data_IF_503745281443
#
_entry.id   IF_503745281443
#
_cell.length_a   1.000
_cell.length_b   1.000
_cell.length_c   1.000
_cell.angle_alpha   90.00
_cell.angle_beta   90.00
_cell.angle_gamma   90.00
#
_symmetry.space_group_name_H-M   'P 1'
#
loop_
_entity.id
_entity.type
_entity.pdbx_description
1 polymer ?
#
# COMPACT_ATOMS: atom_id res chain seq x y z
N UNK A 1 -36.56 -115.27 0.93
CA UNK A 1 -37.05 -114.46 -0.52
C UNK A 1 -37.67 -112.73 0.18
N UNK A 2 -37.20 -111.75 -0.38
CA UNK A 2 -36.39 -111.05 -0.93
C UNK A 2 -36.37 -109.56 -0.91
N UNK A 3 -35.10 -108.48 -0.49
CA UNK A 3 -35.42 -107.41 -0.60
C UNK A 3 -36.11 -106.53 -1.58
N UNK A 4 -36.58 -105.61 -1.32
CA UNK A 4 -37.11 -104.40 -2.35
C UNK A 4 -37.28 -103.02 -1.05
N UNK A 5 -36.61 -102.16 -0.90
CA UNK A 5 -35.82 -100.67 -1.75
C UNK A 5 -37.47 -100.16 -1.36
N UNK A 6 -37.23 -99.06 -0.50
CA UNK A 6 -37.70 -97.73 -0.30
C UNK A 6 -36.91 -96.59 -1.49
N UNK A 7 -37.94 -95.81 -2.15
CA UNK A 7 -37.02 -94.69 -2.27
C UNK A 7 -38.81 -93.94 -2.55
N UNK A 8 -39.17 -92.84 -1.66
CA UNK A 8 -40.28 -91.54 -2.00
C UNK A 8 -41.00 -91.27 -3.10
N UNK A 9 -42.21 -91.32 -2.62
CA UNK A 9 -43.30 -90.86 -3.59
C UNK A 9 -42.94 -89.68 -3.16
N UNK A 10 -43.74 -89.05 -4.50
CA UNK A 10 -43.97 -87.64 -5.00
C UNK A 10 -44.97 -87.03 -4.15
N UNK A 11 -44.49 -85.78 -3.06
CA UNK A 11 -46.13 -85.01 -2.62
C UNK A 11 -46.21 -84.35 -3.76
N UNK A 12 -47.89 -84.31 -3.84
CA UNK A 12 -48.49 -83.48 -4.83
C UNK A 12 -48.86 -82.11 -5.08
N UNK A 13 -49.47 -81.24 -5.54
CA UNK A 13 -49.36 -80.18 -5.81
C UNK A 13 -49.70 -78.64 -5.32
N UNK A 14 -48.92 -77.85 -5.77
CA UNK A 14 -49.02 -76.65 -5.16
C UNK A 14 -49.61 -75.44 -6.39
N UNK A 15 -50.83 -74.96 -6.22
CA UNK A 15 -51.37 -73.87 -7.03
C UNK A 15 -50.62 -72.90 -7.83
N UNK A 16 -50.62 -72.21 -8.55
CA UNK A 16 -49.61 -70.86 -9.26
C UNK A 16 -50.33 -69.68 -8.83
N UNK A 17 -49.34 -68.49 -8.25
CA UNK A 17 -49.84 -67.52 -7.25
C UNK A 17 -48.91 -66.79 -8.55
N UNK A 18 -49.65 -66.03 -9.85
CA UNK A 18 -49.11 -64.68 -10.42
C UNK A 18 -48.98 -63.77 -9.56
N UNK A 19 -47.82 -63.50 -8.71
CA UNK A 19 -47.63 -61.97 -8.45
C UNK A 19 -47.13 -61.20 -9.10
N UNK A 20 -47.83 -60.37 -10.10
CA UNK A 20 -47.26 -59.25 -11.02
C UNK A 20 -46.34 -58.72 -10.35
N UNK A 21 -44.98 -58.57 -11.00
CA UNK A 21 -43.94 -57.52 -10.12
C UNK A 21 -44.44 -56.18 -10.80
N UNK A 22 -44.55 -55.28 -9.89
CA UNK A 22 -44.91 -53.59 -10.69
C UNK A 22 -43.51 -52.83 -10.59
N UNK A 23 -43.76 -52.46 -12.24
CA UNK A 23 -42.19 -51.88 -12.52
C UNK A 23 -42.01 -51.01 -11.41
N UNK A 24 -40.64 -51.03 -10.61
CA UNK A 24 -39.96 -50.23 -9.99
C UNK A 24 -40.05 -48.93 -11.00
N UNK A 25 -40.47 -47.87 -10.39
CA UNK A 25 -40.57 -46.78 -11.20
C UNK A 25 -39.45 -45.84 -11.08
N UNK A 26 -38.03 -46.01 -11.55
CA UNK A 26 -37.09 -44.90 -11.99
C UNK A 26 -37.17 -43.81 -11.66
N UNK A 27 -36.82 -43.01 -11.06
CA UNK A 27 -37.14 -41.14 -11.33
C UNK A 27 -36.05 -40.86 -12.09
N UNK A 28 -36.66 -39.98 -13.09
CA UNK A 28 -35.62 -39.62 -14.34
C UNK A 28 -34.57 -38.96 -14.22
N UNK A 29 -34.98 -38.28 -12.69
CA UNK A 29 -34.06 -37.45 -12.07
C UNK A 29 -32.83 -38.47 -11.54
N UNK A 30 -33.36 -39.32 -10.97
CA UNK A 30 -31.82 -40.10 -10.34
C UNK A 30 -31.30 -40.76 -12.20
N UNK A 31 -32.09 -41.26 -12.75
CA UNK A 31 -31.19 -42.10 -14.22
C UNK A 31 -30.28 -40.97 -14.82
N UNK A 32 -30.95 -39.63 -14.97
CA UNK A 32 -30.23 -38.80 -15.30
C UNK A 32 -28.48 -38.03 -14.52
N UNK A 33 -29.08 -38.01 -13.29
CA UNK A 33 -27.57 -38.13 -12.78
C UNK A 33 -26.69 -39.26 -12.42
N UNK A 34 -27.33 -40.51 -12.52
CA UNK A 34 -26.05 -41.37 -12.42
C UNK A 34 -25.48 -41.73 -13.71
N UNK A 35 -26.46 -41.66 -15.56
CA UNK A 35 -25.85 -41.23 -16.28
C UNK A 35 -24.71 -40.65 -16.33
N UNK A 36 -24.87 -39.36 -15.77
CA UNK A 36 -23.88 -38.47 -15.53
C UNK A 36 -22.76 -38.50 -15.19
N UNK A 37 -23.23 -39.30 -13.83
CA UNK A 37 -21.60 -39.48 -12.86
C UNK A 37 -21.38 -40.65 -13.63
N UNK A 38 -21.93 -41.71 -14.63
CA UNK A 38 -21.07 -42.60 -15.31
C UNK A 38 -20.30 -42.46 -16.59
N UNK A 39 -20.94 -40.95 -17.05
CA UNK A 39 -20.45 -40.66 -18.14
C UNK A 39 -19.34 -39.97 -18.12
N UNK A 40 -19.57 -38.96 -16.96
CA UNK A 40 -18.01 -38.73 -16.31
C UNK A 40 -17.41 -39.52 -16.19
N UNK A 41 -17.25 -40.65 -14.82
CA UNK A 41 -16.36 -42.02 -15.24
C UNK A 41 -15.78 -42.85 -16.18
N UNK A 42 -16.98 -42.92 -17.46
CA UNK A 42 -16.21 -42.98 -18.81
C UNK A 42 -14.97 -41.87 -19.87
N UNK A 43 -15.46 -40.80 -19.13
CA UNK A 43 -14.35 -39.97 -19.80
C UNK A 43 -13.14 -40.43 -18.93
N UNK A 44 -13.47 -40.74 -17.85
CA UNK A 44 -12.13 -41.05 -16.86
C UNK A 44 -11.56 -42.13 -17.10
N UNK A 45 -12.29 -43.01 -17.60
CA UNK A 45 -11.57 -44.43 -18.09
C UNK A 45 -10.48 -44.51 -19.19
N UNK A 46 -8.87 -45.35 -18.08
CA UNK A 46 -8.04 -44.68 -19.27
C UNK A 46 -7.05 -44.01 -19.09
N UNK A 47 -7.77 -42.72 -18.32
CA UNK A 47 -6.10 -41.48 -18.09
C UNK A 47 -6.09 -41.44 -16.29
N UNK A 48 -6.36 -42.22 -15.82
CA UNK A 48 -6.16 -41.93 -14.71
C UNK A 48 -4.72 -41.58 -14.10
N UNK A 49 -3.43 -42.04 -14.63
CA UNK A 49 -2.60 -41.74 -14.95
C UNK A 49 -1.64 -40.32 -14.91
N UNK A 50 -2.78 -39.74 -16.21
CA UNK A 50 -2.89 -37.92 -16.09
C UNK A 50 -4.12 -37.20 -15.30
N UNK A 51 -4.66 -37.98 -14.51
CA UNK A 51 -5.14 -36.99 -14.03
C UNK A 51 -4.97 -37.19 -12.45
N UNK A 52 -3.90 -38.10 -11.82
CA UNK A 52 -3.10 -38.16 -10.72
C UNK A 52 -1.93 -37.39 -10.68
N UNK A 53 -1.30 -37.10 -12.06
CA UNK A 53 -0.32 -36.45 -12.19
C UNK A 53 -0.68 -34.66 -12.26
N UNK A 54 -2.22 -34.62 -12.65
CA UNK A 54 -3.05 -33.32 -12.67
C UNK A 54 -3.43 -32.87 -11.39
N UNK A 55 -3.87 -33.32 -10.41
CA UNK A 55 -4.22 -33.53 -8.88
C UNK A 55 -2.87 -33.68 -8.61
N UNK A 56 -1.89 -34.03 -8.46
CA UNK A 56 -0.43 -34.02 -8.08
C UNK A 56 -0.16 -32.96 -8.34
N UNK A 57 -0.16 -32.13 -9.33
CA UNK A 57 0.74 -30.93 -9.66
C UNK A 57 -0.04 -29.71 -9.32
N UNK A 58 -1.44 -29.83 -9.10
CA UNK A 58 -2.13 -29.06 -8.34
C UNK A 58 -2.18 -28.61 -6.96
N UNK A 59 -1.51 -30.08 -6.65
CA UNK A 59 -1.63 -29.81 -4.83
C UNK A 59 0.27 -29.64 -4.70
N UNK A 60 1.11 -29.89 -5.28
CA UNK A 60 2.33 -29.44 -5.30
C UNK A 60 2.18 -27.91 -5.59
N UNK A 61 1.89 -27.62 -6.63
CA UNK A 61 1.25 -26.12 -6.69
C UNK A 61 0.93 -25.18 -5.09
N UNK A 62 -0.20 -25.84 -4.85
CA UNK A 62 -1.00 -25.25 -3.59
C UNK A 62 0.32 -25.03 -2.71
N UNK A 63 0.97 -25.97 -2.37
CA UNK A 63 1.91 -26.01 -1.23
C UNK A 63 3.26 -25.17 -1.43
N UNK A 64 3.45 -25.06 -2.75
CA UNK A 64 4.29 -23.83 -3.52
C UNK A 64 3.59 -22.12 -3.06
N UNK A 65 2.68 -22.17 -3.71
CA UNK A 65 1.77 -20.85 -3.30
C UNK A 65 1.68 -20.91 -1.69
N UNK A 66 1.69 -21.70 -0.95
CA UNK A 66 0.99 -21.58 0.53
C UNK A 66 2.68 -21.15 1.23
N UNK A 67 3.83 -22.24 0.90
CA UNK A 67 5.53 -21.46 1.13
C UNK A 67 5.81 -20.37 1.20
N UNK A 68 4.97 -19.76 -0.28
CA UNK A 68 5.48 -18.36 -0.58
C UNK A 68 4.72 -17.20 0.22
N UNK A 69 3.55 -17.48 0.22
CA UNK A 69 2.86 -16.75 1.19
C UNK A 69 3.02 -16.77 2.42
N UNK A 70 3.35 -18.21 3.52
CA UNK A 70 3.78 -17.88 4.72
C UNK A 70 5.53 -17.09 4.33
N UNK A 71 6.24 -17.49 3.75
CA UNK A 71 7.42 -17.11 3.79
C UNK A 71 7.49 -15.22 3.54
N UNK A 72 6.41 -15.02 3.01
CA UNK A 72 6.43 -13.13 2.07
C UNK A 72 5.24 -12.26 3.44
N UNK A 73 4.73 -13.51 3.99
CA UNK A 73 4.16 -12.32 5.48
C UNK A 73 5.05 -12.45 6.10
N UNK A 74 6.01 -13.54 6.75
CA UNK A 74 6.96 -13.47 7.69
C UNK A 74 7.68 -12.41 7.54
N UNK A 75 8.23 -12.31 5.82
CA UNK A 75 9.52 -11.64 5.51
C UNK A 75 8.76 -9.90 6.06
N UNK A 76 7.59 -10.04 5.41
CA UNK A 76 7.18 -8.33 5.67
C UNK A 76 6.87 -7.93 7.18
N UNK A 77 6.54 -8.83 8.17
CA UNK A 77 6.46 -8.82 9.68
C UNK A 77 7.92 -8.28 10.04
N UNK A 78 9.18 -8.91 9.90
CA UNK A 78 10.63 -8.61 9.57
C UNK A 78 10.88 -7.58 9.12
N UNK A 79 10.58 -7.02 7.76
CA UNK A 79 11.01 -5.90 6.89
C UNK A 79 10.24 -4.79 8.07
N UNK A 80 9.02 -4.51 8.37
CA UNK A 80 8.31 -3.29 9.09
C UNK A 80 9.35 -3.48 10.73
N UNK A 81 9.58 -4.24 11.00
CA UNK A 81 10.14 -4.69 12.43
C UNK A 81 11.95 -3.73 11.98
N UNK A 82 12.20 -4.34 11.03
CA UNK A 82 13.48 -3.91 10.52
C UNK A 82 13.72 -2.19 10.32
N UNK A 83 12.92 -1.94 9.24
CA UNK A 83 12.68 -0.70 8.77
C UNK A 83 12.17 0.41 10.56
N UNK A 84 11.36 0.02 11.33
CA UNK A 84 10.70 0.46 12.73
C UNK A 84 12.07 1.35 12.97
N UNK A 85 13.16 0.30 13.46
CA UNK A 85 14.43 0.09 13.96
C UNK A 85 15.36 1.50 13.07
N UNK A 86 15.43 1.62 12.46
CA UNK A 86 15.71 2.72 11.36
C UNK A 86 15.16 3.54 11.55
N UNK A 87 13.54 4.06 11.51
CA UNK A 87 13.20 5.06 12.02
C UNK A 87 13.65 5.53 12.93
N UNK A 88 13.47 4.71 14.39
CA UNK A 88 13.81 5.04 15.71
C UNK A 88 15.36 5.70 15.96
N UNK A 89 16.23 5.14 14.74
CA UNK A 89 17.48 5.88 15.08
C UNK A 89 17.63 7.20 14.10
N UNK A 90 16.63 7.62 12.99
CA UNK A 90 16.22 8.55 12.51
C UNK A 90 15.96 9.79 13.51
N UNK A 91 14.90 9.23 14.23
CA UNK A 91 14.18 9.99 14.99
C UNK A 91 15.03 10.70 16.44
N UNK A 92 15.92 9.55 17.02
CA UNK A 92 16.42 9.88 17.93
C UNK A 92 17.27 11.33 18.44
N UNK A 93 17.27 11.65 19.87
CA UNK A 93 17.83 12.78 19.94
C UNK A 93 18.90 13.16 19.82
N UNK A 94 19.18 14.29 19.26
CA UNK A 94 20.65 14.21 19.29
C UNK A 94 20.85 15.42 20.61
N UNK A 95 22.33 15.48 20.96
CA UNK A 95 21.77 15.54 22.50
C UNK A 95 23.57 15.49 22.70
N UNK A 96 24.21 16.29 23.33
CA UNK A 96 25.31 15.81 24.28
C UNK A 96 25.36 16.20 25.59
N UNK A 97 23.69 16.20 26.27
CA UNK A 97 23.05 15.20 27.31
C UNK A 97 23.46 14.27 27.69
N UNK A 98 23.97 13.20 28.30
CA UNK A 98 23.90 12.22 28.65
C UNK A 98 22.66 10.95 29.15
N UNK A 99 21.93 10.58 28.55
CA UNK A 99 20.52 9.94 28.38
C UNK A 99 20.17 9.59 30.31
N UNK A 100 19.10 10.05 30.67
CA UNK A 100 18.83 9.76 32.19
C UNK A 100 19.03 8.61 32.75
N UNK A 101 19.30 8.12 33.67
CA UNK A 101 19.99 6.90 34.44
C UNK A 101 19.06 5.78 34.30
N UNK A 102 19.08 4.56 33.87
CA UNK A 102 18.17 3.46 33.66
C UNK A 102 17.43 3.72 32.32
N UNK A 103 17.18 4.92 31.18
CA UNK A 103 17.12 4.93 29.76
C UNK A 103 17.90 3.81 29.32
N UNK A 104 17.24 3.24 27.92
CA UNK A 104 17.27 2.59 26.83
C UNK A 104 17.35 3.30 25.76
N UNK A 105 17.32 4.54 25.69
CA UNK A 105 17.12 5.50 24.72
C UNK A 105 18.66 5.33 23.94
N UNK A 106 18.26 5.56 22.63
CA UNK A 106 19.80 5.88 22.02
C UNK A 106 20.04 7.66 21.81
N UNK A 107 20.70 7.77 21.86
CA UNK A 107 21.07 9.30 21.73
C UNK A 107 22.81 9.66 20.86
N UNK A 108 22.51 10.80 20.18
CA UNK A 108 23.54 11.16 19.13
C UNK A 108 23.97 11.90 19.60
N UNK A 109 25.55 12.57 19.46
CA UNK A 109 26.00 13.60 19.33
C UNK A 109 25.47 14.59 18.39
N UNK A 110 25.57 14.18 17.23
CA UNK A 110 25.71 14.75 16.13
C UNK A 110 24.23 14.47 14.69
N UNK A 111 23.94 15.82 14.07
CA UNK A 111 23.14 15.31 13.35
C UNK A 111 23.99 14.05 12.49
N UNK A 112 24.90 14.61 11.92
CA UNK A 112 25.79 13.79 10.91
C UNK A 112 25.96 12.22 11.41
N UNK A 113 26.64 12.09 12.45
CA UNK A 113 26.68 11.22 13.46
C UNK A 113 25.06 9.90 13.49
N UNK A 114 23.89 10.46 13.88
CA UNK A 114 22.19 9.47 13.73
C UNK A 114 22.33 9.52 12.03
N UNK A 115 22.71 10.12 11.20
CA UNK A 115 22.03 10.19 9.60
C UNK A 115 23.11 8.65 9.39
N UNK A 116 24.74 9.09 9.78
CA UNK A 116 25.55 7.58 9.65
C UNK A 116 24.93 6.01 9.78
N UNK A 117 24.45 6.55 11.32
CA UNK A 117 23.82 4.90 11.51
C UNK A 117 22.46 4.73 11.06
N UNK A 118 21.61 6.08 10.90
CA UNK A 118 20.07 5.31 9.78
C UNK A 118 20.64 4.83 8.73
N UNK A 119 21.43 5.45 7.87
CA UNK A 119 22.04 4.89 6.73
C UNK A 119 22.29 3.70 6.67
N UNK A 120 23.10 3.27 7.50
CA UNK A 120 23.86 1.85 7.69
C UNK A 120 22.16 0.79 8.46
N UNK A 121 21.49 1.23 8.95
CA UNK A 121 21.02 0.36 9.18
C UNK A 121 19.62 -0.16 7.98
N UNK A 122 19.05 1.19 7.21
CA UNK A 122 18.49 0.95 5.88
C UNK A 122 19.34 0.34 4.97
N UNK A 123 20.35 0.99 4.89
CA UNK A 123 21.07 -0.19 3.65
C UNK A 123 21.07 -1.37 4.08
N UNK A 124 21.40 -2.04 5.29
CA UNK A 124 21.22 -3.34 5.97
C UNK A 124 19.73 -4.18 5.41
N UNK A 125 18.92 -3.30 5.66
CA UNK A 125 17.35 -3.45 5.26
C UNK A 125 17.13 -3.62 4.02
N UNK A 126 17.57 -2.70 2.96
CA UNK A 126 17.45 -3.11 1.81
C UNK A 126 18.20 -3.84 0.91
N UNK A 127 19.30 -4.22 1.49
CA UNK A 127 19.95 -5.48 1.21
C UNK A 127 19.34 -7.21 1.74
N UNK A 128 18.65 -7.21 2.51
CA UNK A 128 18.04 -8.38 3.30
C UNK A 128 16.37 -8.22 2.76
N UNK A 129 15.69 -7.04 2.46
CA UNK A 129 14.63 -7.31 2.27
C UNK A 129 14.27 -7.10 0.59
N UNK A 130 13.72 -7.08 -0.05
CA UNK A 130 13.08 -6.84 -1.68
C UNK A 130 11.80 -5.94 -2.09
N UNK A 131 11.29 -5.93 -2.62
CA UNK A 131 10.36 -4.84 -2.31
C UNK A 131 9.72 -3.78 -2.02
N UNK A 132 8.59 -3.40 -1.65
CA UNK A 132 8.04 -2.52 -1.05
C UNK A 132 8.90 -1.83 -0.06
N UNK A 133 9.28 -2.95 0.96
CA UNK A 133 9.98 -2.90 2.36
C UNK A 133 11.87 -2.26 1.75
N UNK A 134 11.93 -3.03 0.71
CA UNK A 134 13.55 -2.50 0.66
C UNK A 134 13.54 -1.43 -0.31
N UNK A 135 12.36 -1.13 -1.46
CA UNK A 135 12.10 0.42 -1.85
C UNK A 135 12.31 1.75 -0.92
N UNK A 136 11.48 1.73 0.22
CA UNK A 136 10.97 2.16 1.35
C UNK A 136 12.59 2.73 2.08
N UNK A 137 13.30 1.05 2.66
CA UNK A 137 15.05 1.93 3.27
C UNK A 137 15.75 2.38 2.33
N UNK A 138 15.73 1.99 0.66
CA UNK A 138 16.84 2.83 0.22
C UNK A 138 16.17 4.04 -0.07
N UNK A 139 15.05 4.59 0.32
CA UNK A 139 14.61 6.31 0.22
C UNK A 139 14.49 6.19 1.36
N UNK A 140 15.04 6.05 2.87
CA UNK A 140 15.36 6.24 4.43
C UNK A 140 16.64 6.60 3.70
N UNK A 141 17.34 5.83 3.29
CA UNK A 141 19.40 5.74 3.50
C UNK A 141 19.18 7.22 2.62
N UNK A 142 18.58 7.44 1.39
CA UNK A 142 19.42 8.58 0.51
C UNK A 142 18.68 9.64 1.21
N UNK A 143 17.50 10.03 2.06
CA UNK A 143 17.08 11.25 2.87
C UNK A 143 18.24 11.54 4.12
N UNK A 144 18.37 10.44 4.67
CA UNK A 144 19.49 10.87 5.94
C UNK A 144 20.83 11.01 5.21
N UNK A 145 21.33 10.36 3.96
CA UNK A 145 22.44 10.90 3.10
C UNK A 145 22.90 12.74 2.97
N UNK A 146 21.37 13.06 3.30
CA UNK A 146 21.54 14.60 3.03
C UNK A 146 21.93 15.25 3.71
N UNK A 147 22.63 14.66 4.95
CA UNK A 147 22.84 15.21 6.47
C UNK A 147 24.74 15.04 5.92
N UNK A 148 25.04 14.31 5.13
CA UNK A 148 26.49 13.19 5.06
C UNK A 148 27.23 13.38 4.07
N UNK A 149 26.03 13.55 2.60
CA UNK A 149 26.91 13.54 1.31
C UNK A 149 25.38 14.24 0.67
N UNK A 150 25.58 15.11 0.32
CA UNK A 150 24.36 15.74 -0.48
C UNK A 150 24.50 15.99 -1.74
N UNK A 151 25.46 15.20 -2.32
CA UNK A 151 25.40 16.08 -3.99
C UNK A 151 25.14 13.59 -4.06
N UNK A 152 25.25 13.19 -3.35
CA UNK A 152 25.39 11.58 -3.47
C UNK A 152 23.82 11.44 -3.60
N UNK A 153 23.25 11.79 -2.27
CA UNK A 153 21.87 11.79 -1.80
C UNK A 153 21.24 12.44 -2.84
N UNK A 154 21.46 13.40 -3.52
CA UNK A 154 20.44 14.10 -4.82
C UNK A 154 20.57 13.24 -5.82
N UNK A 155 21.36 12.72 -6.36
CA UNK A 155 22.02 11.42 -7.52
C UNK A 155 21.01 10.12 -7.06
N UNK A 156 20.91 9.81 -5.61
CA UNK A 156 20.00 8.14 -5.27
C UNK A 156 18.29 8.62 -5.82
N UNK A 157 18.06 10.05 -4.91
CA UNK A 157 16.64 10.48 -4.73
C UNK A 157 16.33 10.88 -6.42
N UNK A 158 16.84 11.54 -7.06
CA UNK A 158 16.72 11.57 -8.53
C UNK A 158 16.61 10.07 -9.43
N UNK A 159 17.17 9.67 -9.43
CA UNK A 159 17.21 8.05 -9.48
C UNK A 159 15.73 7.24 -9.02
N UNK A 160 15.57 7.72 -8.08
CA UNK A 160 14.10 7.03 -7.60
C UNK A 160 12.75 7.82 -7.94
N UNK A 161 12.84 9.16 -8.41
CA UNK A 161 12.03 9.79 -8.73
C UNK A 161 11.48 9.62 -10.05
N UNK A 162 12.85 8.87 -11.30
CA UNK A 162 12.29 8.30 -12.40
C UNK A 162 11.70 6.66 -12.33
N UNK A 163 11.30 6.16 -11.36
CA UNK A 163 9.96 5.61 -10.89
C UNK A 163 8.80 5.79 -10.91
N UNK A 164 7.97 4.15 -10.68
CA UNK A 164 6.30 4.97 -9.97
C UNK A 164 6.41 4.19 -8.54
N UNK A 165 4.94 4.90 -8.43
CA UNK A 165 4.51 4.39 -6.62
C UNK A 165 5.13 5.55 -5.90
N UNK A 166 4.53 5.01 -4.96
CA UNK A 166 4.28 5.95 -3.33
C UNK A 166 6.44 5.88 -3.25
N UNK A 167 7.05 5.44 -3.74
CA UNK A 167 8.84 5.95 -3.10
C UNK A 167 9.21 7.07 -4.63
N UNK A 168 9.06 6.77 -5.39
CA UNK A 168 9.29 7.65 -6.81
C UNK A 168 8.24 9.08 -6.12
N UNK A 169 7.69 9.42 -6.00
CA UNK A 169 6.45 10.34 -5.36
C UNK A 169 7.62 11.10 -4.31
N UNK A 170 7.43 10.00 -3.17
CA UNK A 170 8.43 10.75 -1.98
C UNK A 170 10.05 11.00 -2.53
N UNK A 171 10.40 10.17 -3.20
CA UNK A 171 12.03 11.14 -4.09
C UNK A 171 11.68 11.82 -4.99
N UNK A 172 10.84 11.92 -5.29
CA UNK A 172 10.64 13.48 -6.58
C UNK A 172 10.54 14.95 -5.41
N UNK A 173 9.68 14.53 -4.52
CA UNK A 173 9.39 15.70 -3.28
C UNK A 173 10.82 15.75 -2.50
N UNK A 174 11.60 15.01 -1.85
CA UNK A 174 12.54 15.55 -1.12
C UNK A 174 13.75 15.50 -2.08
N UNK A 175 13.82 15.17 -3.61
CA UNK A 175 14.59 16.22 -4.51
C UNK A 175 14.24 17.23 -5.01
N UNK A 176 13.20 17.43 -4.62
CA UNK A 176 12.41 19.21 -4.83
C UNK A 176 13.16 19.87 -4.12
N UNK A 177 12.89 19.68 -2.94
CA UNK A 177 13.54 19.79 -1.59
C UNK A 177 14.58 20.32 -1.38
N UNK A 178 15.79 19.44 -1.94
CA UNK A 178 17.04 19.32 -1.47
C UNK A 178 17.81 20.52 -2.86
N UNK A 179 17.06 20.85 -4.03
CA UNK A 179 17.31 21.35 -5.23
C UNK A 179 16.42 22.93 -4.36
N UNK A 180 15.84 22.97 -3.87
CA UNK A 180 15.29 24.36 -3.42
C UNK A 180 16.45 24.78 -2.49
N UNK A 181 16.71 24.29 -1.29
CA UNK A 181 17.95 24.38 -0.81
C UNK A 181 19.28 24.51 -1.42
N UNK A 182 19.47 24.33 -2.40
CA UNK A 182 20.65 24.15 -2.75
C UNK A 182 20.20 26.03 -3.85
N UNK A 183 19.18 26.64 -4.02
CA UNK A 183 19.06 27.47 -5.01
C UNK A 183 18.99 26.78 -6.33
N UNK A 184 18.89 25.58 -6.65
CA UNK A 184 18.87 25.21 -7.99
C UNK A 184 16.80 25.53 -8.46
N UNK A 185 16.48 26.29 -8.10
CA UNK A 185 14.97 26.53 -8.65
C UNK A 185 14.52 26.60 -9.20
N UNK A 186 14.85 26.06 -10.71
CA UNK A 186 14.46 25.98 -11.62
C UNK A 186 14.02 24.27 -11.87
N UNK A 187 15.35 23.29 -11.58
CA UNK A 187 14.72 21.95 -11.08
C UNK A 187 13.90 21.84 -9.92
N UNK A 188 13.87 22.55 -9.04
CA UNK A 188 12.86 22.11 -7.76
C UNK A 188 11.29 22.64 -8.44
N UNK A 189 10.83 23.48 -9.15
CA UNK A 189 10.14 23.99 -9.71
C UNK A 189 9.51 22.84 -10.61
N UNK A 190 10.25 22.29 -11.48
CA UNK A 190 9.92 21.72 -12.52
C UNK A 190 9.57 19.53 -11.60
N UNK A 191 10.12 19.58 -10.51
CA UNK A 191 9.59 18.53 -9.53
C UNK A 191 8.27 18.89 -9.04
N UNK A 192 7.94 20.08 -8.21
CA UNK A 192 6.73 20.37 -7.90
C UNK A 192 5.71 20.35 -8.22
N UNK A 193 6.28 21.12 -10.18
CA UNK A 193 4.96 20.62 -11.05
C UNK A 193 4.61 19.39 -11.50
N UNK A 194 5.41 18.66 -11.42
CA UNK A 194 5.22 17.55 -11.71
C UNK A 194 4.42 16.35 -10.65
N UNK A 195 4.52 17.02 -9.20
CA UNK A 195 3.69 16.12 -8.01
C UNK A 195 2.82 16.73 -8.23
N UNK A 196 2.16 17.95 -8.49
CA UNK A 196 1.18 18.77 -8.91
C UNK A 196 -0.04 18.30 -9.46
N UNK A 197 0.64 17.71 -10.17
CA UNK A 197 -0.35 16.95 -11.07
C UNK A 197 -1.25 16.04 -10.71
N UNK A 198 -0.58 15.23 -10.00
CA UNK A 198 -0.87 14.42 -9.28
C UNK A 198 -2.11 14.24 -8.47
N UNK A 199 -2.39 12.98 -7.54
CA UNK A 199 -4.22 12.53 -6.75
C UNK A 199 -3.94 13.13 -5.52
N UNK A 200 -2.41 13.54 -5.08
CA UNK A 200 -2.42 14.14 -3.45
C UNK A 200 -2.66 13.04 -2.42
N UNK A 201 -2.49 11.72 -2.76
CA UNK A 201 -2.10 10.89 -1.62
C UNK A 201 -1.42 10.45 -0.75
N UNK A 202 -0.47 10.64 -1.52
CA UNK A 202 1.20 10.60 -1.13
C UNK A 202 1.39 11.22 0.18
N UNK A 203 1.62 12.61 -0.50
CA UNK A 203 1.94 13.77 -0.43
C UNK A 203 0.89 15.20 -0.65
N UNK A 204 0.17 15.84 0.36
CA UNK A 204 -1.14 16.37 0.05
C UNK A 204 -0.81 17.26 -0.66
N UNK A 205 -1.69 17.84 -2.07
CA UNK A 205 -1.55 18.93 -3.15
C UNK A 205 -1.56 20.38 -2.48
N UNK A 206 -1.62 20.57 -1.69
CA UNK A 206 -2.13 21.80 -0.57
C UNK A 206 0.01 22.00 -0.07
N UNK A 207 0.58 20.90 0.22
CA UNK A 207 1.82 21.48 0.68
C UNK A 207 2.66 21.41 -0.54
N UNK A 208 2.50 21.05 -1.70
CA UNK A 208 2.94 20.43 -3.13
C UNK A 208 2.97 22.08 -3.89
N UNK A 209 1.87 22.52 -3.77
CA UNK A 209 1.03 23.97 -4.25
C UNK A 209 2.35 24.84 -3.65
N UNK A 210 1.94 25.44 -2.21
CA UNK A 210 2.45 26.09 -1.42
C UNK A 210 3.97 26.04 -1.81
N UNK A 211 5.07 24.83 -1.69
CA UNK A 211 6.38 24.80 -1.67
C UNK A 211 6.69 25.49 -3.01
N UNK A 212 6.08 24.56 -4.20
CA UNK A 212 6.29 25.26 -5.33
C UNK A 212 6.01 26.97 -5.84
N UNK A 213 5.27 27.28 -5.02
CA UNK A 213 4.58 28.86 -5.12
C UNK A 213 5.99 29.79 -4.59
N UNK A 214 6.64 28.81 -3.09
CA UNK A 214 7.32 29.88 -2.71
C UNK A 214 9.28 29.22 -3.38
N UNK A 215 9.07 28.31 -4.42
CA UNK A 215 10.34 27.84 -5.28
C UNK A 215 10.21 28.63 -6.41
N UNK A 216 8.93 29.71 -7.18
CA UNK A 216 8.40 30.15 -7.75
C UNK A 216 9.16 31.66 -7.43
N UNK A 217 8.61 31.99 -6.04
CA UNK A 217 9.07 33.53 -6.07
C UNK A 217 10.51 33.28 -5.25
N UNK A 218 11.34 32.28 -5.03
CA UNK A 218 12.49 32.27 -4.79
C UNK A 218 13.20 32.60 -6.67
N UNK A 219 13.04 31.81 -7.18
CA UNK A 219 13.27 32.06 -8.73
C UNK A 219 12.83 33.23 -9.34
N UNK A 220 12.16 33.67 -8.79
CA UNK A 220 11.82 34.93 -9.16
C UNK A 220 10.67 35.60 -10.58
N UNK A 221 10.32 34.30 -10.64
CA UNK A 221 8.84 33.98 -11.08
C UNK A 221 7.45 34.53 -10.34
N UNK A 222 7.57 35.70 -9.47
CA UNK A 222 6.30 36.75 -9.25
C UNK A 222 5.23 36.50 -9.33
N UNK A 223 4.82 36.05 -10.88
CA UNK A 223 3.43 35.88 -10.73
C UNK A 223 2.78 34.47 -11.09
N UNK A 224 3.74 34.06 -11.59
CA UNK A 224 3.25 32.23 -10.88
C UNK A 224 2.96 31.93 -10.05
N UNK A 225 4.33 32.27 -9.14
CA UNK A 225 3.81 32.06 -7.47
C UNK A 225 2.75 32.92 -6.65
N UNK A 226 2.62 33.81 -7.49
CA UNK A 226 1.05 34.45 -6.80
C UNK A 226 -0.06 33.95 -7.04
N UNK A 227 -0.05 33.38 -8.32
CA UNK A 227 -1.53 32.77 -9.35
C UNK A 227 -1.60 31.43 -8.06
N UNK A 228 -0.46 30.51 -8.03
CA UNK A 228 -0.46 29.39 -7.91
C UNK A 228 -0.50 29.70 -5.77
N UNK A 229 -0.28 30.37 -4.74
CA UNK A 229 -0.50 30.60 -3.89
C UNK A 229 -1.72 30.94 -3.11
N UNK A 230 -2.37 31.83 -4.11
CA UNK A 230 -4.01 32.38 -4.35
C UNK A 230 -5.01 31.42 -4.71
N UNK A 231 -4.57 30.51 -5.44
CA UNK A 231 -5.58 29.18 -6.28
C UNK A 231 -5.95 28.30 -4.83
N UNK A 232 -4.67 28.19 -4.24
CA UNK A 232 -4.48 27.27 -3.05
C UNK A 232 -5.21 27.79 -1.55
N UNK A 233 -5.61 29.25 -1.33
CA UNK A 233 -5.54 29.56 -0.65
C UNK A 233 -7.22 29.92 -0.62
N UNK A 234 -7.52 30.55 -1.81
CA UNK A 234 -9.10 30.65 -2.53
C UNK A 234 -9.47 28.94 -2.43
N UNK A 235 -9.21 28.19 -3.06
CA UNK A 235 -9.94 27.27 -2.73
C UNK A 235 -10.11 26.38 -1.82
N UNK A 236 -9.00 26.55 -0.92
CA UNK A 236 -9.64 25.98 0.50
C UNK A 236 -10.37 26.86 1.62
N UNK A 237 -10.35 27.98 1.41
CA UNK A 237 -11.24 29.04 1.84
C UNK A 237 -12.90 28.44 1.49
N UNK A 238 -12.88 28.28 0.54
CA UNK A 238 -13.97 28.01 -0.09
C UNK A 238 -14.70 26.97 0.03
N UNK A 239 -13.87 25.88 0.11
CA UNK A 239 -14.45 24.22 0.61
C UNK A 239 -15.20 24.32 1.87
N UNK A 240 -16.08 23.10 1.59
CA UNK A 240 -16.72 22.97 2.10
C UNK A 240 -17.29 21.35 2.48
N UNK A 241 -17.51 20.67 3.73
CA UNK A 241 -18.05 19.60 3.44
C UNK A 241 -19.04 19.33 3.26
N UNK A 242 -19.94 17.70 3.47
CA UNK A 242 -21.42 17.36 2.53
C UNK A 242 -21.85 18.18 3.42
N UNK A 243 -21.65 18.57 4.19
CA UNK A 243 -22.93 19.31 5.25
C UNK A 243 -23.15 20.65 4.66
N UNK A 244 -21.94 20.95 3.80
CA UNK A 244 -22.11 22.46 3.25
C UNK A 244 -21.30 23.33 4.57
N UNK A 245 -20.98 22.92 5.04
CA UNK A 245 -20.29 23.58 6.92
C UNK A 245 -18.26 23.97 5.52
N UNK A 246 -18.26 24.98 5.66
CA UNK A 246 -16.72 25.50 5.79
C UNK A 246 -16.08 24.78 6.36
N UNK A 247 -15.02 23.96 6.08
CA UNK A 247 -13.58 23.09 6.22
C UNK A 247 -12.35 24.11 6.68
N UNK A 248 -11.98 23.83 7.87
CA UNK A 248 -10.61 24.06 8.13
C UNK A 248 -9.70 24.85 7.43
N UNK A 249 -8.71 25.62 7.26
CA UNK A 249 -7.79 26.00 6.55
C UNK A 249 -6.52 25.00 7.09
N UNK A 250 -6.11 24.46 6.31
CA UNK A 250 -4.99 23.33 6.08
C UNK A 250 -3.48 24.49 6.80
N UNK A 251 -2.65 23.83 7.26
CA UNK A 251 -1.33 25.02 7.74
C UNK A 251 -0.74 25.39 6.23
N UNK A 252 -0.61 24.38 5.86
CA UNK A 252 -0.28 24.78 4.28
C UNK A 252 -1.22 26.54 3.08
N UNK A 253 -2.54 26.11 3.09
CA UNK A 253 -3.63 27.07 2.99
C UNK A 253 -3.16 28.33 3.73
N UNK A 254 -3.13 28.35 4.86
CA UNK A 254 -2.70 29.34 5.75
C UNK A 254 -1.54 30.48 5.29
N UNK A 255 -0.10 29.80 5.32
CA UNK A 255 1.02 30.19 4.98
C UNK A 255 0.59 30.88 3.48
N UNK A 256 -0.31 30.08 2.54
CA UNK A 256 -0.16 30.97 1.09
C UNK A 256 -1.36 31.87 1.41
N UNK A 257 -1.99 31.97 2.04
CA UNK A 257 -2.41 33.43 2.10
C UNK A 257 -2.12 34.58 2.90
N UNK A 258 -1.29 33.69 3.72
CA UNK A 258 -0.22 35.09 4.31
C UNK A 258 0.60 35.59 3.00
N UNK A 259 1.19 34.46 2.22
CA UNK A 259 2.40 35.01 1.17
C UNK A 259 1.52 35.94 -0.01
N UNK A 260 0.10 35.63 0.17
CA UNK A 260 -0.52 36.07 -1.15
C UNK A 260 -0.48 37.51 -0.80
N UNK A 261 -1.00 37.69 0.61
CA UNK A 261 -1.26 38.97 1.20
C UNK A 261 0.19 40.37 1.27
N UNK A 262 1.08 39.01 1.30
CA UNK A 262 2.32 40.07 1.06
C UNK A 262 2.87 40.31 -0.66
N UNK A 263 2.75 39.27 -1.16
CA UNK A 263 2.86 39.44 -2.62
C UNK A 263 2.25 40.43 -3.30
N UNK A 264 0.78 40.17 -3.44
CA UNK A 264 -0.16 41.01 -4.22
C UNK A 264 -1.52 40.79 -2.82
N UNK A 265 -0.91 42.49 -2.35
CA UNK A 265 -2.19 42.53 -1.01
C UNK A 265 -3.79 42.89 -1.70
N UNK A 266 -3.91 43.47 -2.80
CA UNK A 266 -4.75 43.84 -3.99
C UNK A 266 -5.59 42.50 -4.10
N UNK A 267 -4.89 41.45 -4.62
CA UNK A 267 -5.55 39.43 -4.84
C UNK A 267 -5.62 39.25 -3.76
N UNK A 268 -5.20 39.67 -3.08
CA UNK A 268 -5.31 38.66 -1.25
C UNK A 268 -6.53 39.37 -0.57
N UNK A 269 -7.51 40.25 -1.19
CA UNK A 269 -8.29 40.81 -0.72
C UNK A 269 -10.01 40.01 -1.20
N UNK A 270 -9.59 38.91 -2.41
CA UNK A 270 -10.57 38.51 -3.25
C UNK A 270 -10.61 36.80 -2.81
N UNK A 271 -9.52 36.44 -1.55
CA UNK A 271 -9.35 35.26 -0.45
C UNK A 271 -10.69 35.39 0.30
N UNK A 272 -11.47 34.23 0.21
CA UNK A 272 -12.66 34.91 1.60
C UNK A 272 -11.70 34.51 3.20
N UNK A 273 -12.21 34.96 4.05
CA UNK A 273 -11.89 35.23 5.63
C UNK A 273 -12.45 33.68 5.50
N UNK A 274 -11.69 32.66 6.57
CA UNK A 274 -12.34 31.53 6.82
C UNK A 274 -13.63 31.74 7.98
N UNK A 275 -14.35 31.02 7.78
CA UNK A 275 -15.73 30.69 8.81
C UNK A 275 -14.99 30.61 10.49
N UNK A 276 -15.44 31.89 11.33
CA UNK A 276 -14.83 32.04 12.34
C UNK A 276 -15.55 31.32 13.27
N UNK A 277 -16.47 30.13 12.84
CA UNK A 277 -16.65 29.11 13.78
C UNK A 277 -16.37 27.51 13.33
N UNK A 278 -15.54 27.80 12.43
CA UNK A 278 -14.59 26.26 11.50
C UNK A 278 -13.40 26.46 11.94
N UNK A 279 -12.92 27.92 12.23
CA UNK A 279 -11.56 28.26 12.79
C UNK A 279 -11.08 27.31 14.82
N UNK A 280 -12.40 26.89 14.96
CA UNK A 280 -12.26 25.81 16.40
C UNK A 280 -11.98 26.61 17.93
N UNK A 281 -12.01 28.23 17.36
CA UNK A 281 -12.26 29.35 18.71
C UNK A 281 -13.09 29.00 19.47
N UNK A 282 -12.95 29.00 20.71
CA UNK A 282 -14.25 29.08 21.34
C UNK A 282 -14.86 30.25 21.50
N UNK A 283 -16.03 30.51 21.29
CA UNK A 283 -16.76 31.81 21.49
C UNK A 283 -16.85 32.39 22.66
N UNK A 284 -16.35 33.43 23.23
CA UNK A 284 -16.43 33.54 24.54
C UNK A 284 -15.20 33.21 25.18
N UNK A 285 -14.55 34.11 26.76
CA UNK A 285 -14.42 35.32 26.99
C UNK A 285 -13.27 36.38 27.00
#
# INVERSE_FOLDING_TARGET
MARKKRRFEQAGPAVPNEQAEKPRYQDPFQAAVTNRIEDAGKAFEGKGRTILYGIGALVVLGIIIAVFVQWNNRSQAAAQTALGKGIEIMQAQVTDVPPLAGSTEKTYKTQRERAEAAIAEFERVAGEFGGAAGEKAKYFAAVNRLHVDREMAVSELEAMAGGSGEVATLATFAAAQARADAGQFDKAAEHYRKLSTGDGKIIPLDIIKLELGKTLEKQGNKDEAVNILFELAKTASEAKDKEGKSIPLSAAALEAKDKVKELAPEKAKEIPEPDPAAAGLPFGF
#
